data_IF_011415741958
#
_entry.id   IF_011415741958
#
_cell.length_a   1.000
_cell.length_b   1.000
_cell.length_c   1.000
_cell.angle_alpha   90.00
_cell.angle_beta   90.00
_cell.angle_gamma   90.00
#
_symmetry.space_group_name_H-M   'P 1'
#
loop_
_entity.id
_entity.type
_entity.pdbx_description
1 polymer ?
#
# COMPACT_ATOMS: atom_id res chain seq x y z
N UNK A 1 -38.11 -3.77 -16.11
CA UNK A 1 -37.30 -4.95 -15.23
C UNK A 1 -36.04 -5.85 -15.70
N UNK A 2 -36.14 -6.27 -17.18
CA UNK A 2 -34.64 -6.43 -17.39
C UNK A 2 -33.30 -5.45 -17.42
N UNK A 3 -33.85 -4.32 -17.98
CA UNK A 3 -32.86 -3.70 -18.33
C UNK A 3 -31.73 -3.57 -16.63
N UNK A 4 -33.03 -3.38 -15.99
CA UNK A 4 -32.72 -3.28 -14.14
C UNK A 4 -31.86 -4.31 -14.20
N UNK A 5 -32.12 -5.48 -13.36
CA UNK A 5 -31.84 -6.72 -13.67
C UNK A 5 -30.35 -7.02 -14.66
N UNK A 6 -30.00 -6.39 -15.68
CA UNK A 6 -28.58 -6.27 -16.85
C UNK A 6 -28.25 -5.66 -15.78
N UNK A 7 -28.00 -4.38 -15.32
CA UNK A 7 -27.46 -3.21 -14.58
C UNK A 7 -27.24 -3.66 -13.23
N UNK A 8 -27.98 -4.40 -12.28
CA UNK A 8 -27.54 -4.99 -11.08
C UNK A 8 -26.15 -6.28 -11.40
N UNK A 9 -26.55 -7.04 -12.47
CA UNK A 9 -25.76 -8.31 -12.46
C UNK A 9 -24.38 -7.66 -12.65
N UNK A 10 -24.23 -7.05 -13.85
CA UNK A 10 -23.22 -6.12 -13.88
C UNK A 10 -22.28 -5.00 -13.05
N UNK A 11 -22.77 -4.69 -11.62
CA UNK A 11 -22.39 -4.19 -11.32
C UNK A 11 -22.10 -5.26 -9.70
N UNK A 12 -22.80 -6.54 -10.16
CA UNK A 12 -22.00 -7.78 -8.92
C UNK A 12 -20.53 -7.96 -9.63
N UNK A 13 -20.81 -8.13 -11.10
CA UNK A 13 -19.45 -9.07 -11.24
C UNK A 13 -18.49 -7.84 -11.63
N UNK A 14 -18.65 -6.72 -11.51
CA UNK A 14 -17.67 -5.26 -11.10
C UNK A 14 -17.63 -5.38 -9.84
N UNK A 15 -17.95 -5.55 -8.96
CA UNK A 15 -17.73 -5.96 -7.35
C UNK A 15 -16.86 -6.94 -7.02
N UNK A 16 -17.09 -7.96 -7.66
CA UNK A 16 -16.69 -9.16 -7.45
C UNK A 16 -15.31 -8.74 -8.09
N UNK A 17 -14.77 -8.41 -9.25
CA UNK A 17 -13.80 -8.22 -10.15
C UNK A 17 -12.97 -6.95 -9.21
N UNK A 18 -13.24 -6.62 -8.25
CA UNK A 18 -12.58 -5.38 -7.72
C UNK A 18 -12.79 -6.02 -6.89
N UNK A 19 -12.95 -6.61 -5.87
CA UNK A 19 -12.89 -7.65 -4.36
C UNK A 19 -11.53 -8.58 -4.61
N UNK A 20 -11.29 -9.14 -6.18
CA UNK A 20 -10.41 -10.26 -6.42
C UNK A 20 -9.07 -9.03 -6.57
N UNK A 21 -9.14 -7.98 -7.51
CA UNK A 21 -7.85 -6.63 -7.49
C UNK A 21 -7.46 -6.86 -5.77
N UNK A 22 -8.24 -5.89 -5.05
CA UNK A 22 -7.58 -5.70 -3.98
C UNK A 22 -7.35 -7.01 -3.07
N UNK A 23 -7.74 -8.11 -3.33
CA UNK A 23 -6.66 -9.37 -2.99
C UNK A 23 -5.67 -9.50 -3.41
N UNK A 24 -5.12 -9.04 -4.77
CA UNK A 24 -3.91 -9.36 -4.89
C UNK A 24 -2.97 -8.30 -5.15
N UNK A 25 -3.69 -7.00 -4.85
CA UNK A 25 -3.01 -5.82 -4.27
C UNK A 25 -2.09 -5.72 -2.69
N UNK A 26 -3.10 -6.24 -1.96
CA UNK A 26 -2.74 -6.58 -0.59
C UNK A 26 -1.29 -7.74 -0.61
N UNK A 27 -1.36 -8.99 -1.22
CA UNK A 27 -0.33 -10.28 -1.61
C UNK A 27 0.64 -9.31 -2.15
N UNK A 28 0.80 -8.43 -2.96
CA UNK A 28 1.65 -7.47 -3.56
C UNK A 28 2.41 -6.43 -2.33
N UNK A 29 1.62 -6.10 -0.94
CA UNK A 29 2.35 -5.21 -0.22
C UNK A 29 2.77 -5.77 0.64
N UNK A 30 2.25 -7.43 0.74
CA UNK A 30 3.11 -8.14 1.79
C UNK A 30 4.62 -8.67 1.50
N UNK A 31 4.13 -9.02 -0.38
CA UNK A 31 5.68 -9.59 -0.90
C UNK A 31 6.43 -8.24 -0.66
N UNK A 32 6.13 -6.71 -0.86
CA UNK A 32 7.13 -6.06 -1.17
C UNK A 32 7.74 -5.59 0.27
N UNK A 33 6.39 -5.87 1.70
CA UNK A 33 7.52 -5.93 3.04
C UNK A 33 8.27 -6.73 2.73
N UNK A 34 7.84 -8.19 2.50
CA UNK A 34 9.39 -9.02 3.08
C UNK A 34 10.56 -8.76 2.22
N UNK A 35 10.55 -8.42 1.05
CA UNK A 35 11.39 -7.70 0.05
C UNK A 35 12.32 -6.67 0.72
N UNK A 36 11.22 -5.75 1.04
CA UNK A 36 12.28 -4.29 1.86
C UNK A 36 12.80 -4.86 3.21
N UNK A 37 11.56 -5.73 3.95
CA UNK A 37 12.91 -6.34 5.25
C UNK A 37 14.53 -6.76 4.88
N UNK A 38 14.24 -7.71 3.73
CA UNK A 38 15.50 -8.18 3.16
C UNK A 38 16.59 -7.07 3.27
N UNK A 39 16.30 -5.89 2.72
CA UNK A 39 16.99 -5.17 1.80
C UNK A 39 17.27 -4.22 3.13
N UNK A 40 16.68 -3.78 3.78
CA UNK A 40 17.16 -3.48 5.49
C UNK A 40 18.11 -4.31 6.19
N UNK A 41 17.72 -5.85 6.52
CA UNK A 41 18.77 -6.77 6.85
C UNK A 41 20.55 -6.37 6.14
N UNK A 42 20.10 -6.70 4.62
CA UNK A 42 21.62 -6.52 4.08
C UNK A 42 22.16 -5.41 4.44
N UNK A 43 21.80 -4.27 4.21
CA UNK A 43 22.18 -3.24 4.80
C UNK A 43 22.89 -2.81 5.79
N UNK A 44 22.51 -3.64 7.13
CA UNK A 44 22.77 -3.86 8.70
C UNK A 44 23.77 -4.80 7.90
N UNK A 45 24.11 -5.94 7.84
CA UNK A 45 25.37 -6.90 7.33
C UNK A 45 26.15 -6.22 6.40
N UNK A 46 25.98 -5.26 5.78
CA UNK A 46 26.99 -4.62 4.97
C UNK A 46 27.75 -3.45 6.35
N UNK A 47 26.91 -2.87 6.89
CA UNK A 47 27.25 -2.15 8.11
C UNK A 47 28.34 -2.79 8.93
N UNK A 48 28.50 -3.79 9.39
CA UNK A 48 29.14 -4.93 10.36
C UNK A 48 30.16 -5.05 9.27
N UNK A 49 29.98 -5.35 8.10
CA UNK A 49 31.30 -5.35 7.34
C UNK A 49 32.15 -4.30 7.21
N UNK A 50 32.08 -3.69 6.70
CA UNK A 50 32.36 -1.89 6.67
C UNK A 50 33.23 -1.60 8.07
N UNK A 51 32.33 -1.91 9.05
CA UNK A 51 32.90 -1.60 10.43
C UNK A 51 34.43 -2.70 10.51
N UNK A 52 34.26 -3.81 10.06
CA UNK A 52 35.27 -4.62 9.77
C UNK A 52 36.78 -4.31 9.56
N UNK A 53 36.46 -3.79 7.85
CA UNK A 53 37.37 -3.26 6.67
C UNK A 53 37.61 -2.18 7.96
N UNK A 54 37.39 -0.99 8.56
CA UNK A 54 37.73 -0.12 9.12
C UNK A 54 38.80 0.03 10.00
N UNK A 55 38.50 -1.32 11.03
CA UNK A 55 39.03 -1.76 11.98
C UNK A 55 40.31 -2.31 11.15
N UNK A 56 40.18 -3.07 10.15
CA UNK A 56 41.77 -3.39 9.92
C UNK A 56 42.22 -2.54 8.92
N UNK A 57 41.94 -1.98 8.12
CA UNK A 57 42.23 -0.65 7.86
C UNK A 57 43.41 0.13 8.96
N UNK A 58 42.58 0.90 9.66
CA UNK A 58 43.24 1.55 11.42
C UNK A 58 44.25 0.56 11.81
N UNK A 59 44.58 -0.74 12.05
CA UNK A 59 45.32 -1.39 12.69
C UNK A 59 46.74 -1.50 11.41
N UNK A 60 46.32 -1.85 10.21
CA UNK A 60 47.03 -1.54 8.93
C UNK A 60 47.65 -0.09 8.94
N UNK A 61 47.50 0.65 9.03
CA UNK A 61 47.63 2.35 9.37
C UNK A 61 48.76 2.48 9.96
N UNK A 62 48.38 2.09 11.33
CA UNK A 62 48.98 2.21 12.48
C UNK A 62 50.54 1.22 12.60
N UNK A 63 50.34 -0.20 11.98
CA UNK A 63 51.68 -1.12 11.58
C UNK A 63 52.15 -0.36 10.44
N UNK A 64 52.11 0.21 9.52
CA UNK A 64 52.67 1.16 8.68
C UNK A 64 53.39 1.94 9.12
N UNK A 65 52.53 3.14 10.31
CA UNK A 65 53.12 3.83 10.84
C UNK A 65 54.49 3.70 11.73
N UNK A 66 54.42 2.77 12.85
CA UNK A 66 55.32 1.80 13.52
C UNK A 66 56.49 1.36 12.35
N UNK A 67 56.01 1.04 11.18
CA UNK A 67 57.40 0.47 10.22
C UNK A 67 58.18 1.71 9.78
N UNK A 68 57.07 2.42 9.20
CA UNK A 68 57.88 3.72 8.92
C UNK A 68 59.16 4.46 10.31
N UNK A 69 58.54 4.46 11.84
CA UNK A 69 59.14 4.80 12.67
C UNK A 69 60.98 4.10 12.54
N UNK A 70 60.23 3.22 12.30
CA UNK A 70 61.61 1.73 12.87
C UNK A 70 63.13 1.82 11.39
N UNK A 71 62.31 2.23 10.34
CA UNK A 71 62.79 2.87 8.82
C UNK A 71 63.55 3.49 9.41
N UNK A 72 63.07 4.92 9.59
CA UNK A 72 63.56 6.03 10.00
C UNK A 72 64.82 5.88 10.82
N UNK A 73 64.83 5.04 12.20
CA UNK A 73 65.71 4.91 12.94
C UNK A 73 66.94 3.73 12.41
N UNK A 74 67.11 2.98 11.53
CA UNK A 74 67.62 2.43 10.34
C UNK A 74 68.49 3.10 9.92
N UNK A 75 67.51 4.45 9.62
CA UNK A 75 69.10 4.96 8.63
C UNK A 75 68.77 4.89 7.28
N UNK A 76 70.32 4.96 6.65
CA UNK A 76 70.13 4.63 5.05
C UNK A 76 70.14 3.44 4.57
N UNK A 77 70.16 2.25 5.85
CA UNK A 77 69.76 0.97 5.92
C UNK A 77 67.80 0.56 5.86
N UNK A 78 67.49 1.81 6.10
CA UNK A 78 65.70 1.37 6.21
C UNK A 78 65.31 2.52 5.36
N UNK A 79 65.73 2.92 4.31
CA UNK A 79 65.27 3.63 2.97
C UNK A 79 64.19 2.56 2.04
N UNK A 80 64.52 1.64 1.73
CA UNK A 80 63.71 0.94 1.32
C UNK A 80 62.15 0.36 1.54
N UNK A 81 62.43 0.45 3.04
CA UNK A 81 61.42 -0.03 4.10
C UNK A 81 60.36 1.43 4.15
N UNK A 82 60.83 2.20 4.41
CA UNK A 82 60.27 3.58 4.53
C UNK A 82 59.29 3.84 3.08
N UNK A 83 59.58 3.56 2.29
CA UNK A 83 59.00 3.69 0.74
C UNK A 83 57.70 2.59 0.66
N UNK A 84 58.03 1.37 1.14
CA UNK A 84 56.95 0.36 1.56
C UNK A 84 55.74 0.75 2.68
N UNK A 85 56.95 0.72 3.44
CA UNK A 85 55.74 1.28 4.86
C UNK A 85 54.45 3.49 4.54
N UNK A 86 55.37 3.65 3.51
CA UNK A 86 54.17 5.18 3.10
C UNK A 86 53.02 4.63 2.15
N UNK A 87 53.69 3.35 1.20
CA UNK A 87 52.81 2.90 0.53
C UNK A 87 51.41 2.18 1.22
N UNK A 88 52.10 1.05 1.94
CA UNK A 88 51.01 0.28 3.07
C UNK A 88 50.00 1.67 3.44
N UNK A 89 51.23 2.79 4.28
CA UNK A 89 50.00 3.57 4.81
C UNK A 89 48.76 4.61 3.91
N UNK A 90 49.15 4.24 2.88
CA UNK A 90 48.33 5.21 1.98
C UNK A 90 47.05 4.13 1.26
N UNK A 91 47.38 2.66 1.04
CA UNK A 91 46.76 1.60 1.09
C UNK A 91 45.61 1.54 2.42
N UNK A 92 46.00 1.71 3.32
CA UNK A 92 45.27 1.88 4.49
C UNK A 92 44.46 2.87 4.26
N UNK A 93 44.83 3.82 4.61
CA UNK A 93 43.77 5.47 4.37
C UNK A 93 42.78 5.16 3.08
N UNK A 94 43.21 4.47 2.30
CA UNK A 94 42.25 4.72 0.60
C UNK A 94 41.18 3.43 1.07
N UNK A 95 41.47 2.37 2.03
CA UNK A 95 40.60 1.43 1.82
C UNK A 95 39.62 1.58 3.72
N UNK A 96 40.20 2.83 4.14
CA UNK A 96 39.50 3.45 4.92
C UNK A 96 38.10 4.09 4.57
N UNK A 97 38.65 4.88 3.53
CA UNK A 97 37.75 6.23 2.78
C UNK A 97 36.78 4.91 2.42
N UNK A 98 37.23 4.27 1.16
CA UNK A 98 35.99 3.23 0.34
C UNK A 98 35.51 2.87 1.93
N UNK A 99 35.32 2.20 2.72
CA UNK A 99 34.62 1.62 3.83
C UNK A 99 33.59 2.52 4.16
N UNK A 100 33.98 3.97 4.50
CA UNK A 100 32.76 4.63 5.14
C UNK A 100 32.24 4.99 3.77
N UNK A 101 32.66 5.36 2.68
CA UNK A 101 31.87 5.21 1.45
C UNK A 101 30.90 4.45 0.94
N UNK A 102 31.03 3.02 1.45
CA UNK A 102 30.40 2.20 1.35
C UNK A 102 29.11 1.87 1.95
N UNK A 103 29.36 2.29 3.54
CA UNK A 103 28.35 2.82 5.05
C UNK A 103 27.55 3.64 4.54
N UNK A 104 27.67 4.91 3.65
CA UNK A 104 27.09 6.57 3.45
C UNK A 104 26.34 5.53 2.48
N UNK A 105 26.68 4.43 1.55
CA UNK A 105 25.49 4.19 0.76
C UNK A 105 24.43 2.83 1.04
N UNK A 106 24.96 1.93 2.42
CA UNK A 106 23.97 1.28 2.93
C UNK A 106 23.30 2.07 3.76
N UNK A 107 23.19 3.05 4.73
CA UNK A 107 22.55 3.91 5.26
C UNK A 107 21.43 4.52 4.12
N UNK A 108 21.45 4.89 3.45
CA UNK A 108 21.05 5.37 2.10
C UNK A 108 20.22 4.33 1.61
N UNK A 109 20.45 3.02 1.67
CA UNK A 109 19.54 1.93 1.05
C UNK A 109 18.29 1.22 2.33
N UNK A 110 18.89 1.66 3.65
CA UNK A 110 18.18 1.44 5.11
C UNK A 110 17.19 2.28 4.92
N UNK A 111 17.62 3.72 4.33
CA UNK A 111 16.26 4.89 4.73
C UNK A 111 15.04 4.61 3.72
N UNK A 112 16.13 3.99 2.12
CA UNK A 112 15.35 3.62 1.22
C UNK A 112 14.15 2.69 1.32
N UNK A 113 14.57 1.55 2.41
CA UNK A 113 14.05 0.50 2.89
C UNK A 113 13.00 0.97 3.80
N UNK A 114 13.26 1.55 4.54
CA UNK A 114 11.78 2.41 5.82
C UNK A 114 11.54 2.82 5.13
N UNK A 115 11.12 3.75 4.04
CA UNK A 115 10.17 4.33 2.98
C UNK A 115 9.46 3.42 2.63
N UNK A 116 9.61 2.36 1.94
CA UNK A 116 8.71 1.29 1.14
C UNK A 116 8.48 0.92 2.15
N UNK A 117 8.63 -0.09 3.50
CA UNK A 117 7.89 -0.23 4.24
C UNK A 117 6.61 0.79 4.98
N UNK A 118 6.56 1.91 5.17
CA UNK A 118 5.65 2.88 5.56
C UNK A 118 4.57 2.87 4.28
N UNK A 119 5.06 3.22 2.97
CA UNK A 119 4.23 2.65 1.94
C UNK A 119 3.54 1.66 1.49
N UNK A 120 4.37 0.55 1.94
CA UNK A 120 3.37 -1.28 1.75
C UNK A 120 2.42 -0.87 3.02
N UNK A 121 2.32 -0.63 4.36
CA UNK A 121 1.48 -0.45 5.31
C UNK A 121 0.67 0.84 4.95
N UNK A 122 1.18 1.79 4.23
CA UNK A 122 -0.22 2.73 3.50
C UNK A 122 -1.19 1.88 3.12
N UNK A 123 -0.87 0.98 2.32
CA UNK A 123 -0.94 0.30 0.84
C UNK A 123 -2.01 -1.00 1.16
N UNK A 124 -1.65 -1.07 2.84
CA UNK A 124 -2.51 -2.36 3.33
C UNK A 124 -3.48 -1.67 4.09
N UNK A 125 -3.65 -0.49 4.84
CA UNK A 125 -4.91 0.00 4.84
C UNK A 125 -5.64 0.58 3.92
N UNK A 126 -5.11 1.29 3.02
CA UNK A 126 -6.38 1.57 2.03
C UNK A 126 -6.84 0.09 1.24
N UNK A 127 -5.88 -0.90 1.28
CA UNK A 127 -6.92 -1.91 0.00
C UNK A 127 -7.94 -2.85 1.48
N UNK A 128 -7.72 -2.47 3.18
CA UNK A 128 -8.37 -2.84 4.02
C UNK A 128 -9.66 -1.77 3.78
N UNK A 129 -9.52 -0.76 3.76
CA UNK A 129 -10.79 0.28 3.68
C UNK A 129 -11.50 -0.20 2.07
N UNK A 130 -10.81 -0.37 1.21
CA UNK A 130 -11.17 -0.43 -0.22
C UNK A 130 -12.16 -1.93 0.35
N UNK A 131 -11.49 -2.91 1.03
CA UNK A 131 -12.43 -4.28 0.83
C UNK A 131 -13.63 -3.89 1.41
N UNK A 132 -13.78 -3.30 3.12
CA UNK A 132 -14.55 -2.62 3.32
C UNK A 132 -15.83 -2.18 2.78
N UNK A 133 -15.79 -1.26 1.58
CA UNK A 133 -16.10 -0.58 0.98
C UNK A 133 -16.72 -1.50 0.23
N UNK A 134 -16.34 -2.53 -0.74
CA UNK A 134 -16.98 -3.72 -1.38
C UNK A 134 -17.42 -4.41 -1.09
N UNK A 135 -17.64 -4.79 0.11
CA UNK A 135 -18.50 -5.84 1.11
C UNK A 135 -19.21 -4.87 1.52
N UNK A 136 -19.52 -4.27 1.93
CA UNK A 136 -20.66 -2.97 2.15
C UNK A 136 -21.95 -2.62 0.70
N UNK A 137 -21.03 -2.83 -0.86
CA UNK A 137 -21.96 -2.69 -2.14
C UNK A 137 -22.44 -3.94 -2.29
N UNK A 138 -21.38 -5.01 -1.53
CA UNK A 138 -21.92 -6.65 -2.22
C UNK A 138 -23.53 -6.41 -1.19
N UNK A 139 -23.86 -6.65 -0.44
CA UNK A 139 -24.66 -6.30 0.12
C UNK A 139 -25.82 -5.16 0.00
N UNK A 140 -25.68 -3.94 -0.05
CA UNK A 140 -26.62 -3.51 -1.08
C UNK A 140 -28.06 -3.74 -1.41
N UNK A 141 -27.60 -4.64 -2.52
CA UNK A 141 -28.94 -5.24 -3.60
C UNK A 141 -29.74 -6.01 -2.58
N UNK A 142 -29.28 -6.52 -1.03
CA UNK A 142 -30.03 -7.25 -0.37
C UNK A 142 -30.93 -6.79 0.32
N UNK A 143 -30.38 -5.24 0.66
CA UNK A 143 -31.47 -3.98 1.22
C UNK A 143 -32.19 -3.28 0.94
N UNK A 144 -31.71 -3.03 -0.69
CA UNK A 144 -32.51 -2.25 -1.69
C UNK A 144 -33.68 -3.48 -2.44
N UNK A 145 -33.42 -4.56 -2.39
CA UNK A 145 -34.75 -5.63 -3.14
C UNK A 145 -35.67 -5.47 -2.31
N UNK A 146 -36.10 -5.86 -1.17
CA UNK A 146 -37.16 -6.08 -0.37
C UNK A 146 -37.92 -4.76 0.07
N UNK A 147 -36.87 -2.94 -0.52
CA UNK A 147 -37.92 -1.79 -0.02
C UNK A 147 -38.71 -1.79 -1.24
N UNK A 148 -37.84 -2.03 -2.85
CA UNK A 148 -38.14 -1.79 -3.84
C UNK A 148 -39.96 -2.43 -4.20
N UNK A 149 -39.17 -3.66 -3.54
CA UNK A 149 -41.01 -4.69 -3.50
C UNK A 149 -41.82 -4.48 -2.60
N UNK A 150 -41.40 -3.99 -1.55
CA UNK A 150 -42.48 -3.66 -0.51
C UNK A 150 -43.23 -2.21 -1.12
N UNK A 151 -42.57 -0.93 -1.81
CA UNK A 151 -42.86 0.41 -2.36
C UNK A 151 -43.83 -0.24 -3.46
N UNK A 152 -43.84 -1.08 -4.20
CA UNK A 152 -44.57 -1.45 -5.32
C UNK A 152 -45.85 -2.19 -4.92
N UNK A 153 -45.97 -3.12 -3.57
CA UNK A 153 -47.27 -3.92 -2.82
C UNK A 153 -47.74 -2.45 -2.12
N UNK A 154 -47.24 -1.17 -1.68
CA UNK A 154 -48.33 -0.04 -1.52
C UNK A 154 -48.59 0.71 -2.36
N UNK A 155 -48.22 0.84 -3.67
CA UNK A 155 -48.76 1.97 -4.17
C UNK A 155 -49.79 0.96 -5.17
N UNK A 156 -49.89 -0.38 -5.24
CA UNK A 156 -50.95 -1.14 -5.88
C UNK A 156 -52.16 -1.19 -4.97
N UNK A 157 -51.72 -1.13 -3.08
CA UNK A 157 -52.81 -0.63 -2.03
C UNK A 157 -53.73 0.62 -2.47
N UNK A 158 -52.76 1.80 -2.89
CA UNK A 158 -53.59 2.67 -2.82
C UNK A 158 -54.26 3.40 -3.81
N UNK A 159 -55.17 2.05 -4.84
CA UNK A 159 -56.40 2.36 -5.02
C UNK A 159 -57.96 1.82 -4.50
N UNK A 160 -58.08 2.96 -3.37
CA UNK A 160 -59.40 2.52 -3.19
C UNK A 160 -60.49 4.12 -3.39
N UNK A 161 -61.60 3.37 -4.26
CA UNK A 161 -63.27 4.46 -3.95
C UNK A 161 -63.34 4.91 -5.12
N UNK A 162 -62.88 5.51 -6.29
CA UNK A 162 -64.08 6.36 -7.05
C UNK A 162 -64.94 5.63 -7.93
N UNK A 163 -65.26 4.47 -7.86
CA UNK A 163 -66.12 4.04 -9.07
C UNK A 163 -66.96 3.51 -9.08
N UNK A 164 -67.93 3.77 -7.62
CA UNK A 164 -69.27 3.70 -6.64
C UNK A 164 -70.19 4.70 -6.70
N UNK A 165 -70.49 6.01 -7.69
CA UNK A 165 -70.96 6.63 -7.54
C UNK A 165 -71.52 7.24 -8.76
N UNK A 166 -71.95 6.58 -9.72
CA UNK A 166 -72.92 6.64 -10.85
C UNK A 166 -73.98 5.83 -11.32
N UNK A 167 -74.90 4.96 -10.48
CA UNK A 167 -76.05 4.59 -11.03
C UNK A 167 -77.12 5.01 -9.82
N UNK A 168 -77.46 6.14 -9.64
CA UNK A 168 -78.74 6.13 -8.52
C UNK A 168 -78.84 8.28 -8.65
N UNK A 169 -79.84 7.99 -9.68
CA UNK A 169 -80.37 9.45 -9.49
C UNK A 169 -81.01 10.01 -10.81
N UNK A 170 -81.89 9.45 -11.56
CA UNK A 170 -82.69 10.50 -12.78
C UNK A 170 -83.41 9.54 -13.26
N UNK A 171 -84.20 8.94 -12.12
CA UNK A 171 -86.11 8.65 -12.51
C UNK A 171 -86.86 8.32 -11.60
N UNK A 172 -87.65 10.00 -10.84
CA UNK A 172 -88.96 10.24 -10.41
C UNK A 172 -89.02 11.45 -9.72
N UNK A 173 -90.06 12.33 -10.49
CA UNK A 173 -90.98 13.23 -10.35
C UNK A 173 -90.82 14.78 -10.29
N UNK A 174 -91.57 15.77 -11.28
CA UNK A 174 -92.28 16.33 -10.65
C UNK A 174 -93.01 17.28 -12.05
N UNK A 175 -93.68 15.91 -11.89
CA UNK A 175 -94.78 16.51 -12.96
C UNK A 175 -95.94 17.48 -11.36
N UNK A 176 -96.47 18.10 -12.22
CA UNK A 176 -97.60 18.85 -11.44
C UNK A 176 -97.07 20.33 -10.95
N UNK A 177 -96.97 21.67 -11.70
CA UNK A 177 -98.58 22.33 -11.59
C UNK A 177 -99.24 22.83 -12.47
N UNK A 178 -100.28 22.64 -12.37
CA UNK A 178 -101.57 23.03 -13.22
C UNK A 178 -101.40 24.42 -13.75
N UNK A 179 -101.60 24.74 -14.40
CA UNK A 179 -102.43 25.03 -15.29
C UNK A 179 -103.97 25.59 -14.40
N UNK A 180 -104.57 26.66 -15.65
CA UNK A 180 -105.86 27.55 -15.20
C UNK A 180 -107.21 26.85 -14.44
#
# INVERSE_FOLDING_TARGET
>A
MAALEAQLSAARRRNETAQGQAAQVEQAAGRTKTLVSEIARMAQEIDTMTAGIEDVSFRTNLLALNAAVEAARAGEKGAGFAVVADEVRQLAQVTNRSAKDIRVIADKGRAQARMGLDEANDLEKITAALRDNLRNLSNAPATIAPIVEGGRRNEVLAIPARAKVEMSGQETGLDQRAAS
#
